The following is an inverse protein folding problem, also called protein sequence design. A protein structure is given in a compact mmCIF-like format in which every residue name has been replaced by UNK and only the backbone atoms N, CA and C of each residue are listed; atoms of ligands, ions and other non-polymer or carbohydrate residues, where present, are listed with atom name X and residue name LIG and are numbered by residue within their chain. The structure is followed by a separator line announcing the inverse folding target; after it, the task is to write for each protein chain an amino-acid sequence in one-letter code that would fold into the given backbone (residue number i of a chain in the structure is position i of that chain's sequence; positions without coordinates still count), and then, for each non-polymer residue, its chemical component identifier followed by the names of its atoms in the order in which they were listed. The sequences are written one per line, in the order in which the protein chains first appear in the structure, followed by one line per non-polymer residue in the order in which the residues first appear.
data_IF_522646328363
#
_entry.id   IF_522646328363
#
_cell.length_a   1.000
_cell.length_b   1.000
_cell.length_c   1.000
_cell.angle_alpha   90.00
_cell.angle_beta   90.00
_cell.angle_gamma   90.00
#
_symmetry.space_group_name_H-M   'P 1'
#
loop_
_entity.id
_entity.type
_entity.pdbx_description
1 polymer ?
#
# COMPACT_ATOMS: atom_id res chain seq x y z
N UNK A 1 2.46 33.55 -7.33
CA UNK A 1 3.70 33.16 -6.66
C UNK A 1 2.86 32.07 -5.68
N UNK A 2 3.79 30.96 -6.13
CA UNK A 2 4.12 29.44 -5.56
C UNK A 2 4.46 29.77 -4.35
N UNK A 3 4.12 29.88 -3.18
CA UNK A 3 4.50 29.37 -1.79
C UNK A 3 5.08 28.46 -2.25
N UNK A 4 6.45 27.90 -1.87
CA UNK A 4 7.20 26.30 -1.51
C UNK A 4 6.21 26.29 -0.27
N UNK A 5 5.35 24.85 -0.18
CA UNK A 5 4.78 24.97 0.93
C UNK A 5 5.90 23.97 1.87
N UNK A 6 6.80 24.59 3.18
CA UNK A 6 7.46 24.09 3.96
C UNK A 6 6.59 22.86 4.94
N UNK A 7 7.26 21.96 4.61
CA UNK A 7 7.07 20.36 4.99
C UNK A 7 7.24 20.68 6.47
N UNK A 8 6.73 21.45 7.72
CA UNK A 8 6.13 21.74 8.39
C UNK A 8 6.27 20.16 9.43
N UNK A 9 7.11 19.83 9.43
CA UNK A 9 7.49 18.67 10.63
C UNK A 9 6.13 18.94 11.89
N UNK A 10 5.33 18.20 11.82
CA UNK A 10 4.02 18.24 13.21
C UNK A 10 4.42 17.59 14.39
N UNK A 11 5.32 18.34 15.29
CA UNK A 11 5.31 17.96 16.39
C UNK A 11 5.12 17.93 17.81
N UNK A 12 4.01 17.62 18.07
CA UNK A 12 2.99 17.09 19.14
C UNK A 12 4.00 16.52 20.44
N UNK A 13 3.97 17.18 21.25
CA UNK A 13 4.54 16.50 22.95
C UNK A 13 3.72 15.69 22.95
N UNK A 14 4.81 14.77 24.12
CA UNK A 14 4.01 13.58 24.77
C UNK A 14 3.56 14.21 26.02
N UNK A 15 2.33 13.32 26.16
CA UNK A 15 1.43 14.14 27.29
C UNK A 15 0.35 14.75 26.94
N UNK A 16 0.23 15.50 25.41
CA UNK A 16 -0.29 16.19 24.89
C UNK A 16 -2.24 15.70 24.81
N UNK A 17 -2.82 16.13 25.18
CA UNK A 17 -4.55 15.65 25.20
C UNK A 17 -4.79 16.13 23.69
N UNK A 18 -5.36 15.11 23.21
CA UNK A 18 -6.34 15.57 21.69
C UNK A 18 -7.93 14.96 22.28
N UNK A 19 -8.37 15.50 22.32
CA UNK A 19 -10.10 14.90 22.52
C UNK A 19 -9.88 14.34 23.90
N UNK A 20 -10.28 12.57 23.71
CA UNK A 20 -10.25 12.11 24.77
C UNK A 20 -9.47 11.12 25.20
N UNK A 21 -8.17 11.38 24.19
CA UNK A 21 -6.96 11.15 23.97
C UNK A 21 -5.60 11.62 24.40
N UNK A 22 -4.76 10.83 24.95
CA UNK A 22 -3.40 11.04 25.28
C UNK A 22 -2.16 10.75 24.52
N UNK A 23 -1.79 11.22 24.24
CA UNK A 23 -0.75 11.56 22.87
C UNK A 23 1.06 9.88 23.95
N UNK A 24 1.52 9.51 23.41
CA UNK A 24 2.55 9.04 24.13
C UNK A 24 3.96 9.02 23.60
N UNK A 25 4.02 8.93 22.04
CA UNK A 25 5.19 8.91 21.31
C UNK A 25 4.80 8.93 20.26
N UNK A 26 5.14 9.41 18.90
CA UNK A 26 5.63 9.27 17.93
C UNK A 26 5.97 8.37 17.47
N UNK A 27 4.95 7.79 16.62
CA UNK A 27 5.55 6.34 15.59
C UNK A 27 6.21 6.36 13.87
N UNK A 28 4.96 7.22 13.39
CA UNK A 28 5.58 7.12 11.96
C UNK A 28 4.93 8.52 11.61
N UNK A 29 6.49 8.99 10.78
CA UNK A 29 6.24 10.64 10.25
C UNK A 29 6.19 10.49 8.52
N UNK A 30 5.17 10.96 7.50
CA UNK A 30 4.03 10.79 6.65
C UNK A 30 4.80 12.33 6.13
N UNK A 31 4.87 12.56 4.14
CA UNK A 31 4.90 13.48 3.91
C UNK A 31 3.80 14.85 4.55
N UNK A 32 2.22 14.33 5.00
CA UNK A 32 1.86 15.45 5.11
C UNK A 32 1.03 15.36 6.46
N UNK A 33 1.29 13.70 7.22
CA UNK A 33 0.29 13.37 8.46
C UNK A 33 1.82 12.83 9.23
N UNK A 34 1.27 12.63 10.35
CA UNK A 34 1.99 12.24 11.96
C UNK A 34 1.39 11.68 12.73
N UNK A 35 1.60 10.27 12.82
CA UNK A 35 1.05 9.13 13.34
C UNK A 35 1.69 8.73 15.00
N UNK A 36 1.04 9.12 15.83
CA UNK A 36 0.94 8.81 17.24
C UNK A 36 0.57 7.84 17.68
N UNK A 37 1.33 7.33 18.56
CA UNK A 37 0.40 5.83 19.70
C UNK A 37 0.09 7.27 20.96
N UNK A 38 -1.35 6.68 21.07
CA UNK A 38 -1.97 7.13 22.34
C UNK A 38 -2.92 6.49 23.00
N UNK A 39 -3.76 6.66 24.25
CA UNK A 39 -4.02 5.98 24.89
C UNK A 39 -5.76 7.25 25.08
N UNK A 40 -6.85 6.04 25.45
CA UNK A 40 -8.03 6.88 25.74
C UNK A 40 -7.98 7.03 27.28
N UNK A 41 -8.28 8.26 27.67
CA UNK A 41 -8.20 8.43 28.96
C UNK A 41 -8.88 7.81 29.74
N UNK A 42 -10.11 7.84 29.88
CA UNK A 42 -11.03 6.56 30.71
C UNK A 42 -11.02 4.92 30.15
N UNK A 43 -11.02 4.46 29.15
CA UNK A 43 -10.72 3.18 28.90
C UNK A 43 -9.20 2.29 28.93
N UNK A 44 -8.60 3.61 28.43
CA UNK A 44 -6.80 2.85 28.83
C UNK A 44 -6.92 2.50 27.62
N UNK A 45 -7.26 2.12 26.71
CA UNK A 45 -7.41 1.23 25.38
C UNK A 45 -6.43 1.95 24.73
N UNK A 46 -5.53 1.42 23.95
CA UNK A 46 -4.34 2.02 22.79
C UNK A 46 -4.95 2.31 21.30
N UNK A 47 -4.41 3.16 21.20
CA UNK A 47 -4.98 3.85 19.82
C UNK A 47 -3.84 4.73 18.94
N UNK A 48 -4.08 4.79 17.74
CA UNK A 48 -2.79 5.23 16.47
C UNK A 48 -3.63 6.74 16.06
N UNK A 49 -3.08 7.68 16.09
CA UNK A 49 -4.02 9.05 15.99
C UNK A 49 -2.83 9.60 14.82
N UNK A 50 -3.55 9.68 13.71
CA UNK A 50 -2.95 10.31 12.59
C UNK A 50 -3.60 11.75 12.44
N UNK A 51 -2.32 12.28 12.51
CA UNK A 51 -2.43 14.09 12.74
C UNK A 51 -2.17 14.88 11.36
N UNK A 52 -2.99 15.24 10.80
CA UNK A 52 -3.03 16.32 9.56
C UNK A 52 -2.91 17.69 10.01
N UNK A 53 -1.72 18.39 9.31
CA UNK A 53 -2.07 19.86 9.34
C UNK A 53 -3.44 20.82 8.64
N UNK A 54 -4.11 21.22 8.77
CA UNK A 54 -4.98 22.04 8.18
C UNK A 54 -4.70 22.46 6.93
N UNK A 55 -3.65 23.61 6.97
CA UNK A 55 -2.48 24.02 5.63
C UNK A 55 -1.98 23.76 5.06
N UNK A 56 -1.72 22.01 5.26
CA UNK A 56 -0.60 21.24 4.57
C UNK A 56 -1.87 20.46 3.25
N UNK A 57 -3.12 20.28 3.69
CA UNK A 57 -3.91 19.84 2.95
C UNK A 57 -4.73 20.29 2.50
N UNK A 58 -5.50 19.63 1.14
CA UNK A 58 -6.61 19.77 0.53
C UNK A 58 -7.86 19.84 1.49
N UNK A 59 -8.38 20.68 2.46
CA UNK A 59 -9.50 20.13 3.24
C UNK A 59 -10.73 18.96 2.79
N UNK A 60 -11.71 19.17 1.64
CA UNK A 60 -11.97 18.54 1.11
C UNK A 60 -11.73 16.93 0.82
N UNK A 61 -10.55 16.71 0.23
CA UNK A 61 -9.31 15.44 0.25
C UNK A 61 -9.84 14.69 1.86
N UNK A 62 -9.68 15.76 2.96
CA UNK A 62 -9.80 15.06 4.16
C UNK A 62 -10.75 14.41 4.70
N UNK A 63 -11.86 15.92 4.67
CA UNK A 63 -13.29 15.36 5.12
C UNK A 63 -13.89 14.36 3.68
N UNK A 64 -13.37 13.62 2.93
CA UNK A 64 -13.76 12.55 2.16
C UNK A 64 -12.79 11.61 2.70
N UNK A 65 -11.69 11.36 3.29
CA UNK A 65 -11.02 10.47 4.12
C UNK A 65 -11.88 10.17 5.36
N UNK A 66 -11.85 11.01 5.52
CA UNK A 66 -12.76 10.99 7.00
C UNK A 66 -14.32 10.38 6.92
N UNK A 67 -15.44 10.16 5.86
CA UNK A 67 -16.34 10.22 5.65
C UNK A 67 -16.20 9.07 5.72
N UNK A 68 -15.41 8.32 4.38
CA UNK A 68 -15.16 6.89 3.62
C UNK A 68 -14.67 6.34 4.88
N UNK A 69 -13.96 6.31 5.88
CA UNK A 69 -13.03 5.45 6.67
C UNK A 69 -14.03 5.46 7.75
N UNK A 70 -14.92 6.06 8.06
CA UNK A 70 -16.28 5.82 8.55
C UNK A 70 -17.17 4.95 8.62
N UNK A 71 -17.30 4.87 7.43
CA UNK A 71 -18.51 4.38 6.53
C UNK A 71 -18.44 3.52 6.02
N UNK A 72 -16.57 2.49 6.06
CA UNK A 72 -16.15 0.98 5.63
C UNK A 72 -16.24 0.17 6.86
N UNK A 73 -17.19 -0.82 6.89
CA UNK A 73 -16.94 -1.77 7.93
C UNK A 73 -16.83 -3.18 7.16
N UNK A 74 -15.29 -3.51 7.26
CA UNK A 74 -15.28 -4.81 7.30
C UNK A 74 -13.86 -5.52 8.13
N UNK A 75 -13.39 -6.49 7.80
CA UNK A 75 -13.03 -7.35 8.99
C UNK A 75 -11.55 -7.00 8.78
N UNK A 76 -11.04 -6.52 7.18
CA UNK A 76 -9.18 -6.57 6.82
C UNK A 76 -9.33 -5.17 6.44
N UNK A 77 -10.25 -4.16 7.12
CA UNK A 77 -10.35 -2.58 6.84
C UNK A 77 -10.05 -1.70 8.37
N UNK A 78 -8.78 -1.09 8.62
CA UNK A 78 -9.19 -0.64 9.96
C UNK A 78 -10.03 0.29 9.85
N UNK A 79 -10.47 0.18 11.07
CA UNK A 79 -11.93 1.19 11.60
C UNK A 79 -11.59 2.04 12.27
N UNK A 80 -12.32 3.01 11.76
CA UNK A 80 -12.35 4.40 12.68
C UNK A 80 -12.72 4.80 13.67
N UNK A 81 -11.81 4.87 15.01
CA UNK A 81 -12.62 4.98 16.11
C UNK A 81 -13.35 6.47 16.45
N UNK A 82 -12.56 7.39 15.89
CA UNK A 82 -13.08 8.66 16.15
C UNK A 82 -12.70 9.73 15.17
N UNK A 83 -12.71 11.20 15.31
CA UNK A 83 -12.19 11.68 14.08
C UNK A 83 -12.59 13.44 14.72
N UNK A 84 -11.63 14.27 14.70
CA UNK A 84 -12.00 15.65 15.00
C UNK A 84 -10.72 16.58 14.62
N UNK A 85 -10.48 17.80 15.42
CA UNK A 85 -10.12 18.59 15.16
C UNK A 85 -9.31 18.73 16.55
N UNK A 86 -8.07 19.40 16.70
CA UNK A 86 -7.45 20.01 17.82
C UNK A 86 -6.17 21.57 17.29
N UNK A 87 -6.81 22.51 17.62
CA UNK A 87 -6.01 23.65 17.05
C UNK A 87 -6.60 23.54 15.71
N UNK A 88 -4.91 23.71 14.88
CA UNK A 88 -5.13 23.94 13.82
C UNK A 88 -4.66 22.28 12.77
N UNK A 89 -4.95 21.46 13.59
CA UNK A 89 -4.74 19.66 13.25
C UNK A 89 -5.94 19.36 13.08
N UNK A 90 -6.26 18.38 12.15
CA UNK A 90 -7.50 17.60 12.18
C UNK A 90 -6.57 15.78 12.77
N UNK A 91 -7.72 15.47 12.78
CA UNK A 91 -6.43 13.76 13.64
C UNK A 91 -8.03 12.95 12.85
N UNK A 92 -7.30 11.48 13.11
CA UNK A 92 -7.92 10.49 12.69
C UNK A 92 -7.93 9.39 13.75
N UNK A 93 -8.41 8.71 14.90
CA UNK A 93 -8.11 7.70 15.59
C UNK A 93 -8.57 6.39 15.18
N UNK A 94 -8.01 5.45 15.23
CA UNK A 94 -7.86 4.06 14.97
C UNK A 94 -7.18 2.90 15.94
N UNK A 95 -7.53 1.81 15.83
CA UNK A 95 -6.98 0.86 16.76
C UNK A 95 -5.06 0.77 17.00
N UNK A 96 -4.65 0.62 17.69
CA UNK A 96 -2.89 0.44 17.40
C UNK A 96 -3.10 -1.24 17.48
N UNK A 97 -2.61 -1.78 16.24
CA UNK A 97 -2.02 -2.90 15.92
C UNK A 97 -0.54 -2.69 16.15
N UNK A 98 -0.75 -4.19 16.91
CA UNK A 98 0.92 -4.06 17.60
C UNK A 98 2.30 -5.54 16.55
N UNK A 99 0.83 -6.07 15.86
CA UNK A 99 1.56 -6.65 14.77
C UNK A 99 2.50 -5.65 13.47
N UNK A 100 2.62 -4.74 13.82
CA UNK A 100 3.40 -3.87 12.92
C UNK A 100 2.97 -3.94 11.04
N UNK A 101 3.81 -3.38 10.51
CA UNK A 101 3.22 -3.23 9.04
C UNK A 101 3.79 -4.61 8.40
N UNK A 102 3.43 -4.76 7.07
CA UNK A 102 4.10 -5.66 5.64
C UNK A 102 5.51 -5.38 5.56
N UNK A 103 5.88 -3.94 5.42
CA UNK A 103 7.04 -2.94 5.32
C UNK A 103 7.87 -3.77 6.64
N UNK A 104 7.26 -3.52 7.56
CA UNK A 104 8.37 -4.14 9.10
C UNK A 104 8.33 -5.62 9.49
N UNK A 105 7.28 -5.91 8.68
CA UNK A 105 7.65 -7.88 8.16
C UNK A 105 8.69 -8.06 7.11
N UNK A 106 8.44 -7.66 5.81
CA UNK A 106 9.11 -8.19 4.83
C UNK A 106 10.61 -7.45 5.11
N UNK A 107 11.09 -6.60 5.96
CA UNK A 107 12.52 -6.26 6.72
C UNK A 107 12.90 -7.29 7.48
N UNK A 108 12.04 -7.94 8.30
CA UNK A 108 12.53 -9.21 8.81
C UNK A 108 13.13 -10.54 8.35
N UNK A 109 12.51 -10.49 7.14
CA UNK A 109 12.11 -11.90 6.22
C UNK A 109 11.29 -11.91 5.28
N UNK A 110 11.85 -12.45 3.82
CA UNK A 110 10.24 -13.39 3.09
C UNK A 110 9.17 -13.69 3.26
N UNK A 111 8.58 -13.74 3.00
CA UNK A 111 7.02 -14.68 3.31
C UNK A 111 7.33 -16.30 2.77
N UNK A 112 6.59 -16.96 3.19
CA UNK A 112 6.42 -18.21 2.44
C UNK A 112 5.44 -18.14 1.21
N UNK A 113 5.30 -19.64 0.33
CA UNK A 113 4.04 -18.87 -0.05
C UNK A 113 2.77 -18.88 -0.25
N UNK A 114 3.02 -19.86 1.23
CA UNK A 114 1.67 -19.95 2.02
C UNK A 114 1.01 -18.93 2.75
N UNK A 115 1.92 -18.09 3.19
CA UNK A 115 2.07 -16.84 3.83
C UNK A 115 1.70 -15.67 3.31
N UNK A 116 2.30 -15.90 1.58
CA UNK A 116 2.02 -14.47 1.02
C UNK A 116 0.95 -14.78 0.53
N UNK A 117 -0.10 -16.18 0.17
CA UNK A 117 -1.69 -16.34 -0.15
C UNK A 117 -2.51 -15.54 0.46
N UNK A 118 -2.10 -16.53 2.21
CA UNK A 118 -3.06 -15.84 3.51
C UNK A 118 -2.98 -14.07 3.06
N UNK A 119 -1.78 -13.16 3.04
CA UNK A 119 -1.84 -11.52 2.85
C UNK A 119 -2.94 -11.17 1.82
N UNK A 120 -2.65 -12.38 0.83
CA UNK A 120 -2.80 -11.77 -0.36
C UNK A 120 -4.89 -12.34 -0.66
N UNK A 121 -5.14 -12.96 0.47
CA UNK A 121 -6.57 -13.91 0.35
C UNK A 121 -7.18 -12.52 1.41
N UNK A 122 -6.38 -11.95 2.62
CA UNK A 122 -7.20 -10.89 3.52
C UNK A 122 -7.35 -9.81 2.69
N UNK A 123 -6.23 -9.30 1.63
CA UNK A 123 -5.78 -8.16 1.10
C UNK A 123 -7.20 -7.76 -0.18
N UNK A 124 -7.54 -9.06 -0.54
CA UNK A 124 -8.10 -8.94 -1.96
C UNK A 124 -9.80 -9.28 -1.19
N UNK A 125 -10.06 -9.63 0.08
CA UNK A 125 -11.28 -9.88 1.05
C UNK A 125 -11.41 -7.92 1.31
N UNK A 126 -10.75 -7.08 1.76
CA UNK A 126 -10.96 -6.00 1.71
C UNK A 126 -10.84 -5.04 0.26
N UNK A 127 -10.69 -5.19 -0.75
CA UNK A 127 -10.36 -4.96 -1.78
C UNK A 127 -11.54 -4.67 -2.47
N UNK A 128 -12.30 -6.26 -2.69
CA UNK A 128 -13.46 -6.55 -3.02
C UNK A 128 -14.27 -5.99 -2.72
N UNK A 129 -14.44 -5.58 -1.55
CA UNK A 129 -15.35 -5.05 -0.68
C UNK A 129 -15.65 -3.12 -1.11
N UNK A 130 -14.40 -2.70 -1.00
CA UNK A 130 -14.51 -1.27 -1.72
C UNK A 130 -14.73 -1.04 -2.94
N UNK A 131 -14.32 -2.13 -3.97
CA UNK A 131 -14.82 -2.15 -5.28
C UNK A 131 -16.02 -2.47 -5.51
N UNK A 132 -16.73 -3.00 -4.62
CA UNK A 132 -18.19 -3.34 -4.51
C UNK A 132 -19.19 -1.93 -4.00
N UNK A 133 -18.42 -1.10 -3.55
CA UNK A 133 -18.79 0.34 -3.02
C UNK A 133 -18.14 1.10 -4.03
N UNK A 134 -18.19 0.58 -5.52
CA UNK A 134 -17.56 1.88 -6.46
C UNK A 134 -16.01 2.64 -6.10
N UNK A 135 -15.46 1.93 -4.90
CA UNK A 135 -13.92 3.29 -4.28
C UNK A 135 -13.07 2.04 -4.17
N UNK A 136 -11.96 2.95 -5.17
CA UNK A 136 -10.45 2.26 -5.20
C UNK A 136 -9.52 3.08 -4.28
N UNK A 137 -8.65 2.16 -3.78
CA UNK A 137 -7.68 2.75 -2.24
C UNK A 137 -6.60 3.60 -3.17
N UNK A 138 -5.71 3.36 -3.74
CA UNK A 138 -4.54 3.53 -5.25
C UNK A 138 -3.34 3.86 -4.30
N UNK A 139 -3.38 3.60 -2.71
CA UNK A 139 -2.40 3.39 -2.25
C UNK A 139 -2.09 2.00 -1.44
N UNK A 140 -1.96 1.00 -2.20
CA UNK A 140 -1.87 -0.25 -2.23
C UNK A 140 0.09 -0.64 -1.92
N UNK A 141 0.70 -0.81 -1.00
CA UNK A 141 1.62 -0.80 -0.48
C UNK A 141 2.24 -1.36 0.74
N UNK A 142 3.63 -2.04 1.16
CA UNK A 142 3.16 -2.72 2.44
C UNK A 142 3.50 -1.92 3.82
N UNK A 143 3.62 -0.81 3.69
CA UNK A 143 3.43 0.31 4.75
C UNK A 143 1.91 0.71 5.07
N UNK A 144 1.16 0.49 4.08
CA UNK A 144 -0.42 0.53 4.00
C UNK A 144 -1.06 -1.13 4.96
N UNK A 145 -0.28 -2.08 4.57
CA UNK A 145 -0.89 -2.73 5.49
C UNK A 145 -0.56 -3.29 6.78
N UNK A 146 -1.22 -3.60 7.87
CA UNK A 146 -0.98 -3.46 9.36
C UNK A 146 -1.68 -4.92 9.20
N UNK A 147 -0.63 -5.63 10.48
CA UNK A 147 -1.61 -6.66 11.47
C UNK A 147 -1.74 -6.60 12.64
N UNK A 148 -2.13 -7.04 13.53
CA UNK A 148 -3.01 -7.46 14.45
C UNK A 148 -1.41 -8.47 15.26
N UNK A 149 -2.18 -8.74 16.47
CA UNK A 149 -1.16 -9.83 17.68
C UNK A 149 -1.18 -10.92 16.98
N UNK A 150 -2.51 -11.28 16.06
CA UNK A 150 -2.93 -12.55 15.82
C UNK A 150 -2.29 -13.05 13.92
N UNK A 151 -1.75 -11.77 13.37
CA UNK A 151 -1.64 -11.68 12.11
C UNK A 151 -2.78 -11.55 11.34
N UNK A 152 -4.23 -10.95 11.69
CA UNK A 152 -5.01 -10.63 10.68
C UNK A 152 -4.46 -9.53 10.01
N UNK A 153 -4.92 -9.13 9.03
CA UNK A 153 -4.39 -8.11 8.07
C UNK A 153 -5.84 -7.01 8.51
N UNK A 154 -5.14 -5.61 8.13
CA UNK A 154 -5.76 -4.54 8.25
C UNK A 154 -5.32 -3.46 6.83
N UNK A 155 -6.51 -3.45 6.10
CA UNK A 155 -5.70 -1.96 4.84
C UNK A 155 -5.72 -0.72 5.92
N UNK A 156 -4.75 0.19 5.59
CA UNK A 156 -5.15 1.30 6.25
C UNK A 156 -4.89 2.20 5.27
N UNK A 157 -5.30 3.66 5.24
CA UNK A 157 -4.65 4.83 4.72
C UNK A 157 -5.51 5.13 3.35
N UNK A 158 -6.75 5.57 3.64
CA UNK A 158 -7.90 5.89 2.34
C UNK A 158 -7.49 7.25 2.05
N UNK A 159 -6.09 8.13 2.08
CA UNK A 159 -6.23 9.45 2.00
C UNK A 159 -6.18 9.95 0.70
N UNK A 160 -6.48 9.10 -0.34
CA UNK A 160 -6.28 9.25 -1.51
C UNK A 160 -7.09 8.54 -2.49
N UNK A 161 -8.15 7.91 -2.12
CA UNK A 161 -8.87 7.26 -2.08
C UNK A 161 -10.36 7.40 -3.56
N UNK A 162 -10.43 7.44 -4.50
CA UNK A 162 -11.26 7.92 -5.26
C UNK A 162 -12.79 7.01 -5.88
N UNK A 163 -13.66 7.27 -6.44
CA UNK A 163 -14.82 6.44 -6.89
C UNK A 163 -14.55 5.97 -8.32
N UNK A 164 -15.00 5.21 -8.76
CA UNK A 164 -14.59 4.65 -10.24
C UNK A 164 -15.59 5.66 -10.72
N UNK A 165 -14.43 5.81 -11.78
CA UNK A 165 -14.96 6.60 -12.79
C UNK A 165 -14.93 8.14 -12.89
N UNK A 166 -14.44 8.51 -11.76
CA UNK A 166 -13.63 9.62 -10.94
C UNK A 166 -12.35 9.87 -12.10
N UNK A 167 -12.92 10.92 -12.81
CA UNK A 167 -10.68 11.17 -13.09
C UNK A 167 -9.93 11.74 -12.05
N UNK A 168 -8.91 11.14 -11.78
CA UNK A 168 -7.76 11.94 -10.65
C UNK A 168 -7.51 13.22 -11.19
N UNK A 169 -7.66 14.19 -10.47
CA UNK A 169 -7.64 15.33 -10.28
C UNK A 169 -5.70 15.47 -10.95
N UNK A 170 -5.42 15.47 -11.70
CA UNK A 170 -4.33 15.48 -11.70
C UNK A 170 -3.72 17.50 -12.66
N UNK A 171 -2.92 17.48 -11.17
CA UNK A 171 -3.09 18.75 -10.99
C UNK A 171 -1.63 18.86 -11.20
N UNK A 172 -0.94 18.07 -11.90
CA UNK A 172 0.65 17.52 -11.80
C UNK A 172 1.54 16.94 -10.43
N UNK A 173 0.65 17.01 -9.77
CA UNK A 173 1.21 16.18 -8.82
C UNK A 173 0.87 14.62 -8.42
N UNK A 174 1.85 13.53 -8.07
CA UNK A 174 1.54 12.45 -8.49
C UNK A 174 0.84 12.12 -7.13
N UNK A 175 -0.37 11.21 -6.87
CA UNK A 175 -1.00 11.06 -5.69
C UNK A 175 -0.38 9.23 -5.68
N UNK A 176 -0.15 9.17 -4.52
CA UNK A 176 0.30 7.34 -4.57
C UNK A 176 1.79 7.49 -4.18
N UNK A 177 2.72 6.72 -4.14
CA UNK A 177 3.84 6.00 -3.94
C UNK A 177 4.23 4.97 -5.03
N UNK A 178 5.07 5.91 -6.13
CA UNK A 178 5.96 5.69 -7.61
C UNK A 178 6.22 4.44 -8.06
N UNK A 179 6.69 3.65 -6.67
CA UNK A 179 6.88 2.42 -6.99
C UNK A 179 5.67 1.28 -7.01
N UNK A 180 4.98 1.90 -6.40
CA UNK A 180 3.27 0.87 -6.56
C UNK A 180 2.25 1.37 -7.90
N UNK A 181 2.31 2.16 -8.44
CA UNK A 181 1.55 3.04 -9.57
C UNK A 181 1.08 2.27 -10.75
N UNK A 182 -0.27 1.74 -10.76
CA UNK A 182 0.18 1.30 -12.68
C UNK A 182 0.34 2.54 -13.82
N UNK A 183 0.76 1.97 -14.91
CA UNK A 183 1.17 2.92 -15.83
C UNK A 183 0.13 3.73 -16.59
N UNK A 184 -1.51 3.38 -16.42
CA UNK A 184 -2.25 3.79 -17.03
C UNK A 184 -2.59 5.16 -15.88
N UNK A 185 -2.33 5.27 -14.97
CA UNK A 185 -2.91 5.87 -13.44
C UNK A 185 -1.91 7.75 -14.28
N UNK A 186 -0.99 7.80 -14.60
CA UNK A 186 -0.55 8.61 -15.72
C UNK A 186 -0.96 9.16 -16.62
N UNK A 187 -1.89 8.68 -17.20
CA UNK A 187 -2.69 9.04 -18.47
C UNK A 187 -4.25 9.43 -17.93
N UNK A 188 -4.32 9.89 -16.60
CA UNK A 188 -5.74 9.71 -15.90
C UNK A 188 -6.51 8.98 -16.42
N UNK A 189 -5.94 7.42 -16.34
CA UNK A 189 -7.15 6.45 -16.25
C UNK A 189 -6.83 5.91 -14.88
N UNK A 190 -7.82 5.23 -14.38
CA UNK A 190 -8.12 4.79 -12.87
C UNK A 190 -9.21 3.56 -13.03
N UNK A 191 -8.86 2.33 -12.85
CA UNK A 191 -9.79 1.41 -12.28
C UNK A 191 -9.34 -0.01 -11.64
N UNK A 192 -10.32 -0.89 -11.29
CA UNK A 192 -9.79 -1.81 -10.41
C UNK A 192 -8.63 -2.40 -11.15
N UNK A 193 -7.87 -2.15 -12.37
CA UNK A 193 -7.15 -3.22 -12.59
C UNK A 193 -5.77 -2.54 -12.58
N UNK A 194 -5.99 -1.03 -12.04
CA UNK A 194 -4.61 -0.24 -11.42
C UNK A 194 -4.78 -0.94 -10.03
N UNK A 195 -5.30 -1.39 -9.32
CA UNK A 195 -5.58 -2.32 -8.25
C UNK A 195 -4.68 -3.73 -8.10
N UNK A 196 -4.81 -4.15 -9.30
CA UNK A 196 -4.26 -5.31 -9.55
C UNK A 196 -2.97 -5.56 -9.71
N UNK A 197 -2.64 -4.33 -10.40
CA UNK A 197 -1.02 -4.24 -11.01
C UNK A 197 -0.35 -3.69 -9.85
N UNK A 198 -0.86 -2.95 -8.51
CA UNK A 198 -0.08 -2.71 -7.71
C UNK A 198 -0.22 -3.93 -6.40
N UNK A 199 -0.89 -4.74 -6.45
CA UNK A 199 -0.74 -5.63 -6.05
C UNK A 199 0.21 -7.20 -6.91
N UNK A 200 0.15 -6.92 -8.30
CA UNK A 200 1.53 -7.42 -8.41
C UNK A 200 2.71 -6.86 -8.23
N UNK A 201 3.00 -5.60 -7.94
CA UNK A 201 4.26 -5.07 -7.34
C UNK A 201 4.29 -5.60 -6.26
N UNK A 202 3.50 -6.40 -5.25
CA UNK A 202 3.22 -6.19 -3.90
C UNK A 202 3.60 -7.95 -3.79
N UNK A 203 3.15 -8.70 -4.52
CA UNK A 203 3.28 -10.00 -4.64
C UNK A 203 4.75 -10.29 -5.48
N UNK A 204 5.43 -9.19 -6.13
CA UNK A 204 6.62 -9.64 -6.57
C UNK A 204 7.96 -8.95 -5.32
N UNK A 205 7.68 -8.15 -4.90
CA UNK A 205 8.42 -7.57 -3.45
C UNK A 205 8.31 -9.06 -2.20
N UNK A 206 7.41 -8.95 -2.25
CA UNK A 206 7.19 -10.24 -0.45
C UNK A 206 7.90 -11.25 -1.28
N UNK A 207 7.80 -11.98 -2.60
CA UNK A 207 8.70 -13.48 -2.68
C UNK A 207 9.76 -13.36 -3.57
N UNK A 208 10.02 -12.11 -3.63
CA UNK A 208 12.13 -11.37 -4.43
C UNK A 208 12.62 -11.35 -3.16
N UNK A 209 12.02 -9.51 -2.03
CA UNK A 209 12.27 -9.00 -1.71
C UNK A 209 13.04 -7.48 -2.26
N UNK A 210 12.54 -7.48 -3.87
CA UNK A 210 13.00 -6.68 -4.27
C UNK A 210 11.90 -6.01 -5.11
N UNK A 211 11.84 -4.60 -5.69
CA UNK A 211 11.08 -3.83 -6.38
C UNK A 211 11.13 -4.47 -8.02
N UNK A 212 9.98 -4.41 -8.61
CA UNK A 212 10.49 -5.08 -10.25
C UNK A 212 10.77 -3.78 -11.17
N UNK A 213 10.45 -2.36 -10.30
CA UNK A 213 11.10 -1.69 -11.21
C UNK A 213 11.36 -0.25 -10.01
N UNK A 214 12.46 0.79 -10.26
CA UNK A 214 13.44 1.57 -9.50
C UNK A 214 13.99 2.61 -10.18
N UNK A 215 14.86 3.47 -9.49
CA UNK A 215 15.71 4.57 -10.32
C UNK A 215 15.51 5.63 -9.36
N UNK A 216 16.64 6.39 -9.81
CA UNK A 216 17.02 7.51 -9.36
C UNK A 216 16.46 8.93 -8.90
N UNK A 217 14.95 8.81 -9.24
CA UNK A 217 14.02 9.40 -8.81
C UNK A 217 13.17 8.79 -9.10
N UNK A 218 11.48 9.98 -8.41
CA UNK A 218 10.46 9.79 -9.08
C UNK A 218 10.03 9.18 -10.50
N UNK A 219 10.77 10.24 -10.99
CA UNK A 219 10.33 10.27 -12.67
C UNK A 219 10.99 8.93 -12.89
N UNK A 220 11.83 8.71 -12.62
CA UNK A 220 12.79 7.74 -13.70
C UNK A 220 12.12 6.26 -12.93
N UNK A 221 11.21 6.41 -11.68
CA UNK A 221 10.71 5.29 -12.11
C UNK A 221 9.19 4.92 -12.36
N UNK A 222 8.95 6.28 -12.83
CA UNK A 222 7.84 6.37 -13.37
C UNK A 222 7.59 6.20 -14.47
N UNK A 223 8.96 6.83 -15.33
CA UNK A 223 8.86 5.98 -16.87
C UNK A 223 9.44 4.17 -17.06
N UNK A 224 9.99 3.93 -15.87
CA UNK A 224 10.12 2.07 -15.99
C UNK A 224 8.83 1.72 -15.68
N UNK A 225 7.70 1.77 -15.02
CA UNK A 225 6.25 1.62 -14.66
C UNK A 225 5.52 1.89 -15.64
N UNK A 226 6.03 2.55 -16.85
CA UNK A 226 5.51 2.65 -18.17
C UNK A 226 6.33 1.55 -18.64
N UNK A 227 7.32 1.70 -19.37
CA UNK A 227 8.27 1.38 -20.69
C UNK A 227 8.70 0.04 -20.35
N UNK A 228 9.38 -0.12 -19.02
CA UNK A 228 10.22 -0.92 -18.83
C UNK A 228 9.34 -2.52 -18.31
N UNK A 229 10.00 -3.58 -19.15
CA UNK A 229 9.41 -4.83 -18.38
C UNK A 229 10.09 -5.35 -17.36
N UNK A 230 9.53 -5.99 -16.53
CA UNK A 230 10.03 -6.62 -14.93
C UNK A 230 11.10 -7.83 -15.19
N UNK A 231 12.00 -7.79 -14.38
CA UNK A 231 12.83 -8.94 -14.40
C UNK A 231 11.82 -10.02 -14.18
N UNK A 232 12.38 -11.48 -14.77
CA UNK A 232 11.65 -12.48 -14.00
C UNK A 232 11.86 -12.56 -13.02
N UNK A 233 10.55 -12.80 -11.76
CA UNK A 233 11.12 -13.41 -10.36
C UNK A 233 11.91 -14.49 -9.82
N UNK A 234 11.96 -15.64 -10.50
CA UNK A 234 13.51 -16.75 -11.08
C UNK A 234 14.01 -16.10 -10.57
N UNK A 235 14.72 -14.62 -11.15
CA UNK A 235 16.09 -14.16 -11.11
C UNK A 235 16.46 -13.83 -10.09
N UNK A 236 15.69 -13.49 -8.65
CA UNK A 236 15.96 -13.65 -7.47
C UNK A 236 15.66 -14.42 -6.16
N UNK A 237 14.43 -15.03 -7.01
CA UNK A 237 14.43 -16.37 -6.40
C UNK A 237 14.06 -17.48 -7.56
N UNK A 238 15.16 -18.00 -7.55
CA UNK A 238 15.45 -18.97 -8.45
C UNK A 238 14.48 -20.40 -7.78
N UNK A 239 13.74 -20.90 -6.98
CA UNK A 239 13.13 -21.71 -5.84
C UNK A 239 11.41 -21.58 -6.23
N UNK A 240 11.20 -20.41 -6.87
CA UNK A 240 10.05 -20.18 -7.44
C UNK A 240 9.07 -20.77 -8.42
N UNK A 241 7.79 -21.50 -7.94
CA UNK A 241 7.55 -21.97 -9.27
C UNK A 241 7.08 -21.24 -10.50
N UNK A 242 7.42 -21.67 -11.84
CA UNK A 242 6.67 -20.93 -13.30
C UNK A 242 5.83 -20.44 -13.09
N UNK A 243 4.59 -21.54 -12.16
CA UNK A 243 3.27 -20.96 -12.28
C UNK A 243 2.88 -19.71 -11.71
N UNK A 244 3.43 -19.30 -9.87
CA UNK A 244 3.55 -18.13 -9.70
C UNK A 244 4.33 -17.04 -10.49
N UNK A 245 5.28 -17.43 -11.16
CA UNK A 245 6.05 -16.15 -11.85
C UNK A 245 5.11 -15.64 -12.74
N UNK A 246 4.80 -16.88 -13.90
CA UNK A 246 3.39 -15.95 -14.89
C UNK A 246 2.31 -15.31 -13.87
N UNK A 247 1.64 -15.79 -12.84
CA UNK A 247 0.73 -14.82 -12.34
C UNK A 247 1.32 -13.32 -12.16
N UNK A 248 2.29 -13.19 -11.33
CA UNK A 248 2.85 -11.57 -10.88
C UNK A 248 3.41 -11.23 -12.26
N UNK A 249 4.13 -11.65 -13.37
CA UNK A 249 4.19 -11.02 -14.57
C UNK A 249 2.65 -10.66 -15.23
N UNK A 250 1.80 -11.41 -15.39
CA UNK A 250 1.05 -11.26 -16.05
C UNK A 250 0.42 -9.85 -15.22
N UNK A 251 0.13 -9.78 -13.71
CA UNK A 251 -0.36 -8.71 -13.17
C UNK A 251 0.70 -7.38 -13.37
N UNK A 252 1.60 -7.43 -13.73
CA UNK A 252 2.64 -6.26 -14.17
C UNK A 252 2.51 -5.71 -15.56
N UNK A 253 1.28 -6.93 -16.31
CA UNK A 253 0.96 -5.97 -17.75
C UNK A 253 1.21 -4.34 -17.74
N UNK A 254 1.47 -3.48 -18.89
CA UNK A 254 1.51 -2.57 -19.34
C UNK A 254 -0.21 -2.27 -19.64
N UNK A 255 -0.48 -2.77 -20.63
CA UNK A 255 -1.48 -2.43 -21.04
C UNK A 255 -2.54 -3.34 -19.88
N UNK A 256 -3.88 -2.67 -19.41
CA UNK A 256 -4.67 -3.43 -18.37
C UNK A 256 -5.61 -4.51 -18.95
N UNK A 257 -5.95 -4.70 -19.70
CA UNK A 257 -6.89 -5.36 -20.79
C UNK A 257 -6.14 -6.93 -20.55
N UNK A 258 -4.71 -7.01 -20.50
CA UNK A 258 -3.78 -8.18 -20.43
C UNK A 258 -3.93 -8.57 -19.01
N UNK A 259 -3.86 -7.78 -17.97
CA UNK A 259 -4.01 -8.04 -16.77
C UNK A 259 -5.32 -9.20 -15.84
N UNK A 260 -5.09 -9.45 -14.90
CA UNK A 260 -6.33 -10.50 -14.14
C UNK A 260 -7.19 -9.15 -14.38
N UNK A 261 -8.56 -9.47 -14.74
CA UNK A 261 -9.70 -8.33 -14.58
C UNK A 261 -10.38 -7.33 -12.72
N UNK A 262 -9.97 -8.14 -12.38
CA UNK A 262 -10.75 -8.41 -10.92
C UNK A 262 -9.28 -8.70 -9.57
N UNK A 263 -9.57 -8.14 -8.56
CA UNK A 263 -8.66 -8.70 -7.72
C UNK A 263 -8.96 -10.24 -7.12
N UNK A 264 -10.10 -10.53 -7.13
CA UNK A 264 -10.30 -11.73 -6.97
C UNK A 264 -9.95 -13.10 -8.23
N UNK A 265 -9.88 -12.36 -9.51
CA UNK A 265 -9.16 -13.08 -10.73
C UNK A 265 -7.97 -13.42 -10.26
N UNK A 266 -6.99 -12.21 -9.71
CA UNK A 266 -5.58 -12.41 -9.47
C UNK A 266 -5.56 -13.41 -8.30
N UNK A 267 -6.22 -13.17 -7.30
CA UNK A 267 -6.47 -14.37 -6.01
C UNK A 267 -6.59 -15.57 -6.42
N UNK A 268 -7.49 -16.47 -7.53
CA UNK A 268 -7.90 -17.33 -7.96
C UNK A 268 -6.24 -17.92 -8.87
N UNK A 269 -6.21 -16.78 -9.45
CA UNK A 269 -4.94 -17.26 -10.83
C UNK A 269 -3.94 -18.03 -9.39
N UNK A 270 -3.30 -17.06 -8.32
CA UNK A 270 -2.52 -17.16 -7.49
C UNK A 270 -2.57 -18.63 -6.93
N UNK A 271 -3.74 -18.96 -5.89
CA UNK A 271 -4.09 -20.48 -5.94
C UNK A 271 -4.15 -21.18 -6.16
N UNK A 272 -4.57 -21.43 -7.68
CA UNK A 272 -3.90 -22.07 -8.84
C UNK A 272 -3.08 -22.45 -8.82
N UNK A 273 -2.42 -21.63 -8.92
CA UNK A 273 -0.24 -21.49 -9.67
C UNK A 273 0.34 -22.38 -8.19
N UNK A 274 -0.45 -22.50 -6.84
CA UNK A 274 0.25 -23.38 -6.00
C UNK A 274 -0.21 -24.45 -5.63
N UNK A 275 -0.92 -24.56 -6.29
CA UNK A 275 -1.30 -26.32 -6.91
C UNK A 275 -1.21 -27.13 -7.93
N UNK A 276 -0.34 -26.49 -8.63
CA UNK A 276 0.87 -27.16 -9.66
C UNK A 276 1.63 -28.05 -9.62
N UNK A 277 2.43 -29.24 -9.20
CA UNK A 277 3.58 -29.82 -8.80
C UNK A 277 4.68 -29.28 -9.70
N UNK A 278 5.55 -28.84 -8.72
CA UNK A 278 6.49 -28.08 -9.64
C UNK A 278 7.70 -29.36 -10.60
N UNK A 279 7.16 -30.46 -11.18
CA UNK A 279 8.26 -31.17 -12.42
C UNK A 279 7.94 -31.03 -13.66
N UNK A 280 7.65 -29.69 -13.74
CA UNK A 280 8.20 -29.47 -15.14
C UNK A 280 9.02 -28.29 -15.02
N UNK A 281 10.75 -28.11 -14.94
CA UNK A 281 11.31 -27.22 -15.13
C UNK A 281 12.92 -27.85 -15.59
N UNK A 282 12.98 -27.79 -16.43
CA UNK A 282 14.60 -27.43 -17.13
C UNK A 282 14.08 -27.10 -18.61
N UNK A 283 14.27 -25.64 -18.88
CA UNK A 283 14.69 -25.40 -20.43
C UNK A 283 15.42 -24.27 -20.21
N UNK A 284 16.45 -23.77 -20.54
CA UNK A 284 17.65 -23.20 -20.40
C UNK A 284 17.23 -21.64 -21.15
N UNK A 285 17.72 -20.53 -20.65
CA UNK A 285 17.85 -19.43 -21.24
C UNK A 285 19.03 -18.66 -20.64
N UNK A 286 19.87 -17.87 -21.72
CA UNK A 286 21.38 -17.33 -21.46
C UNK A 286 20.98 -15.67 -20.59
N UNK A 287 21.68 -15.02 -19.76
CA UNK A 287 21.62 -14.24 -19.05
C UNK A 287 21.43 -12.63 -19.99
N UNK A 288 20.83 -11.76 -19.97
CA UNK A 288 20.83 -10.82 -20.36
C UNK A 288 21.20 -9.47 -19.70
N UNK A 289 21.94 -8.55 -19.76
CA UNK A 289 22.71 -7.94 -18.79
C UNK A 289 22.00 -7.00 -17.61
N UNK A 290 22.66 -6.85 -16.29
CA UNK A 290 22.83 -6.74 -15.61
C UNK A 290 22.43 -5.09 -15.14
N UNK A 291 21.71 -4.55 -14.72
CA UNK A 291 20.86 -3.36 -14.36
C UNK A 291 21.36 -3.39 -12.63
N UNK A 292 22.04 -2.71 -12.49
CA UNK A 292 22.41 -2.56 -10.87
C UNK A 292 21.72 -2.44 -9.85
N UNK A 293 20.67 -3.20 -9.35
CA UNK A 293 19.60 -2.63 -8.24
C UNK A 293 20.30 -2.84 -6.99
N UNK A 294 20.05 -1.64 -5.53
CA UNK A 294 20.25 -1.39 -4.94
C UNK A 294 19.69 -2.22 -3.88
N UNK A 295 19.91 -2.99 -2.46
CA UNK A 295 19.13 -3.71 -2.06
C UNK A 295 18.17 -2.41 -0.38
N UNK A 296 17.46 -2.38 -0.65
CA UNK A 296 16.44 -2.11 0.49
C UNK A 296 17.29 -2.03 1.91
N UNK A 297 18.80 -0.71 2.04
CA UNK A 297 19.29 -0.48 3.13
C UNK A 297 18.21 -0.20 4.29
N UNK A 298 18.50 -1.22 5.35
CA UNK A 298 17.63 -1.06 6.64
C UNK A 298 18.06 0.65 7.23
N UNK A 299 17.31 1.09 6.85
CA UNK A 299 17.52 3.18 7.40
C UNK A 299 17.38 2.39 9.25
N UNK A 300 18.47 2.90 10.02
CA UNK A 300 18.60 2.70 11.21
C UNK A 300 17.87 4.16 11.88
#
# INVERSE_FOLDING_TARGET
MQAIRENTEIKLPSGTQIGSYRLIKHLKQGGMSTIYLAYHVLTRAFVAIKVVDRYSIDLNMFYREMEITKALEHEHIIPCLDAGQYGRYFYLVMPYLRGGTLEDKLNKGLPTLEEACIVLEQLTSALAYIHSLGILHRDIKPANILFDQDNNLFLTDFGIVSWLGEKPGYDGHMLGTPHFVAPEIFEGQVDVRSEVYSMGILLYQMLTGYLPFDGASDQKICQHQRETKPLAPSFFNPSLPRSVERVILRSLEKDPRRRFQTVEDLLHAFQMALEVPTSFAHFSTQPQEIYQMTPLAASA
#
